data_IF_025180656749
#
_entry.id   IF_025180656749
#
_cell.length_a   1.000
_cell.length_b   1.000
_cell.length_c   1.000
_cell.angle_alpha   90.00
_cell.angle_beta   90.00
_cell.angle_gamma   90.00
#
_symmetry.space_group_name_H-M   'P 1'
#
loop_
_entity.id
_entity.type
_entity.pdbx_description
1 polymer ?
#
# COMPACT_ATOMS: atom_id res chain seq x y z
N UNK A 1 -20.28 19.35 6.04
CA UNK A 1 -19.12 19.44 7.14
C UNK A 1 -18.28 17.94 7.16
N UNK A 2 -18.54 16.93 6.62
CA UNK A 2 -17.74 15.72 6.34
C UNK A 2 -16.72 15.61 5.38
N UNK A 3 -16.99 15.96 4.30
CA UNK A 3 -16.32 16.56 3.06
C UNK A 3 -15.34 17.52 2.95
N UNK A 4 -15.91 18.85 3.58
CA UNK A 4 -14.80 20.00 3.77
C UNK A 4 -14.01 19.52 4.64
N UNK A 5 -13.76 18.29 6.24
CA UNK A 5 -12.73 18.07 6.88
C UNK A 5 -12.04 17.49 5.94
N UNK A 6 -12.33 16.18 5.22
CA UNK A 6 -11.13 15.68 4.53
C UNK A 6 -10.84 16.16 3.11
N UNK A 7 -10.83 16.90 2.90
CA UNK A 7 -10.76 18.02 1.58
C UNK A 7 -9.66 18.86 2.35
N UNK A 8 -9.90 19.24 3.57
CA UNK A 8 -9.16 20.14 4.01
C UNK A 8 -7.57 19.20 5.13
N UNK A 9 -8.40 17.92 5.73
CA UNK A 9 -6.79 16.93 5.51
C UNK A 9 -5.71 17.08 4.60
N UNK A 10 -6.76 16.18 3.08
CA UNK A 10 -5.55 16.62 2.26
C UNK A 10 -5.03 17.79 2.00
N UNK A 11 -5.61 18.52 2.01
CA UNK A 11 -4.65 19.89 1.62
C UNK A 11 -3.88 20.28 2.11
N UNK A 12 -3.36 19.53 3.46
CA UNK A 12 -1.91 19.73 3.83
C UNK A 12 -1.53 18.17 3.81
N UNK A 13 -1.95 17.25 3.98
CA UNK A 13 -1.12 15.79 3.64
C UNK A 13 -0.24 15.77 1.95
N UNK A 14 -1.28 16.34 1.08
CA UNK A 14 -0.87 16.42 -0.75
C UNK A 14 0.77 17.07 -0.30
N UNK A 15 1.61 16.50 -1.53
CA UNK A 15 3.02 16.63 -1.20
C UNK A 15 3.15 18.10 -1.19
N UNK A 16 4.54 18.66 -0.42
CA UNK A 16 5.21 18.51 0.72
C UNK A 16 3.99 18.15 2.01
N UNK A 17 4.06 16.80 2.19
CA UNK A 17 3.11 16.68 3.58
C UNK A 17 3.58 17.19 4.91
N UNK A 18 2.49 18.37 5.71
CA UNK A 18 2.69 19.01 6.52
C UNK A 18 2.48 18.15 7.53
N UNK A 19 1.41 17.65 7.54
CA UNK A 19 0.93 16.87 8.14
C UNK A 19 0.02 15.18 8.29
N UNK A 20 0.25 14.76 9.32
CA UNK A 20 1.00 13.11 8.97
C UNK A 20 -0.34 12.41 9.84
N UNK A 21 -1.22 11.35 9.44
CA UNK A 21 -2.55 11.03 10.15
C UNK A 21 -1.88 9.37 11.06
N UNK A 22 -1.76 9.90 12.05
CA UNK A 22 -1.21 9.11 12.94
C UNK A 22 -2.30 7.69 13.12
N UNK A 23 -1.85 6.53 13.77
CA UNK A 23 -2.41 5.56 14.15
C UNK A 23 -4.17 5.75 14.36
N UNK A 24 -4.83 6.17 15.57
CA UNK A 24 -5.73 6.58 15.48
C UNK A 24 -6.56 6.77 14.36
N UNK A 25 -6.48 7.74 13.56
CA UNK A 25 -7.10 8.12 12.69
C UNK A 25 -7.12 6.97 11.43
N UNK A 26 -6.11 6.46 11.12
CA UNK A 26 -5.97 4.90 10.12
C UNK A 26 -6.60 4.15 10.42
N UNK A 27 -6.68 3.47 12.04
CA UNK A 27 -7.20 2.26 12.32
C UNK A 27 -9.13 2.68 12.44
N UNK A 28 -9.19 4.39 12.69
CA UNK A 28 -10.62 4.66 12.87
C UNK A 28 -11.72 4.66 11.48
N UNK A 29 -10.89 5.15 10.11
CA UNK A 29 -10.85 4.58 8.68
C UNK A 29 -10.97 3.46 8.33
N UNK A 30 -9.84 2.46 8.70
CA UNK A 30 -9.90 1.20 8.65
C UNK A 30 -11.30 0.41 8.83
N UNK A 31 -11.83 0.91 10.52
CA UNK A 31 -12.88 0.19 11.11
C UNK A 31 -14.11 0.86 10.45
N UNK A 32 -14.09 1.72 10.12
CA UNK A 32 -15.86 2.66 9.06
C UNK A 32 -15.23 2.00 7.73
N UNK A 33 -14.55 1.81 7.11
CA UNK A 33 -14.80 0.92 5.91
C UNK A 33 -15.05 -0.70 6.22
N UNK A 34 -15.02 -1.74 7.09
CA UNK A 34 -14.92 -2.84 7.39
C UNK A 34 -16.65 -3.04 7.65
N UNK A 35 -17.05 -1.77 8.66
CA UNK A 35 -18.62 -2.22 9.00
C UNK A 35 -19.72 -1.34 8.32
N UNK A 36 -18.81 -0.55 7.17
CA UNK A 36 -19.65 -0.02 5.74
C UNK A 36 -19.89 -1.03 5.09
N UNK A 37 -19.26 -2.26 5.04
CA UNK A 37 -18.72 -3.26 4.32
C UNK A 37 -19.64 -4.68 4.21
N UNK A 38 -19.64 -4.92 5.67
CA UNK A 38 -20.72 -5.49 6.34
C UNK A 38 -22.49 -5.01 6.52
N UNK A 39 -22.29 -4.10 6.59
CA UNK A 39 -23.43 -3.42 6.68
C UNK A 39 -24.64 -3.25 5.37
N UNK A 40 -23.41 -3.24 4.11
CA UNK A 40 -23.96 -3.59 3.25
C UNK A 40 -23.79 -4.72 2.30
N UNK A 41 -23.54 -5.91 2.81
CA UNK A 41 -23.46 -7.37 2.70
C UNK A 41 -22.57 -7.23 1.42
N UNK A 42 -21.58 -6.31 1.23
CA UNK A 42 -20.47 -6.50 0.12
C UNK A 42 -18.84 -7.08 0.07
N UNK A 43 -18.68 -7.70 1.75
CA UNK A 43 -17.50 -7.64 1.60
C UNK A 43 -16.26 -8.12 0.85
N UNK A 44 -16.74 -9.26 -0.20
CA UNK A 44 -16.23 -9.66 -1.80
C UNK A 44 -15.60 -8.17 -2.03
N UNK A 45 -16.10 -6.77 -2.31
CA UNK A 45 -15.51 -5.88 -2.78
C UNK A 45 -14.76 -4.93 -2.18
N UNK A 46 -14.43 -5.35 -0.54
CA UNK A 46 -13.25 -4.89 0.06
C UNK A 46 -11.77 -4.80 -0.82
N UNK A 47 -11.70 -5.94 -1.20
CA UNK A 47 -10.34 -6.54 -1.63
C UNK A 47 -9.98 -5.76 -2.88
N UNK A 48 -11.56 -5.08 -3.53
CA UNK A 48 -11.29 -4.55 -4.94
C UNK A 48 -10.92 -3.33 -4.65
N UNK A 49 -11.82 -2.39 -3.64
CA UNK A 49 -11.38 -1.12 -3.16
C UNK A 49 -10.69 -0.81 -2.80
N UNK A 50 -10.04 -1.79 -2.30
CA UNK A 50 -8.93 -1.49 -1.34
C UNK A 50 -7.26 -2.43 -1.77
N UNK A 51 -7.70 -2.64 -3.23
CA UNK A 51 -6.64 -3.89 -3.79
C UNK A 51 -4.79 -3.20 -3.24
N UNK A 52 -4.89 -1.57 -3.44
CA UNK A 52 -3.42 -1.17 -3.08
C UNK A 52 -2.95 -2.10 -1.66
N UNK A 53 -3.82 -1.62 -0.55
CA UNK A 53 -4.01 -2.12 0.54
C UNK A 53 -3.18 -3.27 0.69
N UNK A 54 -4.30 -4.18 -0.17
CA UNK A 54 -4.21 -5.35 0.50
C UNK A 54 -2.77 -6.38 -0.11
N UNK A 55 -2.42 -5.22 -1.61
CA UNK A 55 -1.13 -6.07 -2.49
C UNK A 55 -0.43 -5.38 -1.33
N UNK A 56 0.03 -4.41 -0.56
CA UNK A 56 0.80 -3.74 0.73
C UNK A 56 0.77 -4.86 1.73
N UNK A 57 0.20 -4.57 2.10
CA UNK A 57 -0.08 -5.86 3.49
C UNK A 57 0.61 -7.26 2.59
N UNK A 58 0.20 -7.89 1.60
CA UNK A 58 0.41 -9.33 1.03
C UNK A 58 1.86 -9.30 1.03
N UNK A 59 2.57 -7.96 0.03
CA UNK A 59 4.28 -8.17 0.19
C UNK A 59 5.10 -8.03 1.36
N UNK A 60 4.59 -8.09 2.34
CA UNK A 60 4.97 -7.58 3.71
C UNK A 60 4.90 -8.99 4.26
N UNK A 61 3.83 -9.92 4.17
CA UNK A 61 3.82 -11.32 4.57
C UNK A 61 4.68 -11.87 3.87
N UNK A 62 4.70 -12.08 2.56
CA UNK A 62 5.47 -12.60 1.37
C UNK A 62 6.92 -12.52 1.87
N UNK A 63 7.70 -11.13 2.34
CA UNK A 63 8.67 -11.03 2.65
C UNK A 63 9.52 -11.27 3.64
N UNK A 64 8.72 -11.69 4.91
CA UNK A 64 8.93 -12.03 6.11
C UNK A 64 8.67 -13.05 6.42
N UNK A 65 7.34 -14.06 5.55
CA UNK A 65 8.22 -15.55 5.46
C UNK A 65 9.25 -16.12 4.38
N UNK A 66 8.94 -15.83 3.20
CA UNK A 66 10.52 -15.83 2.90
C UNK A 66 11.82 -15.46 3.59
N UNK A 67 12.01 -14.65 3.94
CA UNK A 67 13.07 -14.25 4.66
C UNK A 67 12.98 -15.08 6.28
N UNK A 68 12.19 -15.95 6.99
CA UNK A 68 12.33 -16.47 7.58
C UNK A 68 12.67 -17.81 7.17
N UNK A 69 12.31 -18.45 6.05
CA UNK A 69 12.61 -19.65 5.32
C UNK A 69 14.09 -19.82 4.94
N UNK A 70 14.67 -18.35 4.03
CA UNK A 70 16.12 -18.06 4.11
C UNK A 70 16.50 -18.57 5.22
N UNK A 71 16.60 -17.79 6.14
CA UNK A 71 17.51 -17.89 7.86
C UNK A 71 17.44 -19.32 8.23
N UNK A 72 16.50 -19.77 7.91
CA UNK A 72 16.72 -21.34 8.84
C UNK A 72 17.64 -22.23 7.72
N UNK A 73 17.85 -21.58 6.30
CA UNK A 73 18.83 -22.55 5.75
C UNK A 73 20.64 -21.59 5.37
N UNK A 74 20.40 -20.73 6.75
CA UNK A 74 21.77 -19.96 6.78
C UNK A 74 21.91 -18.77 5.44
N UNK A 75 21.10 -18.75 4.96
CA UNK A 75 21.09 -17.50 3.95
C UNK A 75 20.16 -16.11 3.94
N UNK A 76 20.89 -15.00 3.70
CA UNK A 76 20.07 -14.12 3.91
C UNK A 76 19.08 -13.58 2.35
N UNK A 77 18.16 -14.11 2.23
CA UNK A 77 17.27 -14.00 1.04
C UNK A 77 16.14 -13.35 1.58
N UNK A 78 16.20 -11.73 0.06
CA UNK A 78 14.62 -11.18 0.30
C UNK A 78 14.32 -11.16 -0.82
N UNK A 79 12.97 -10.85 -1.00
CA UNK A 79 11.98 -10.80 -2.68
C UNK A 79 12.11 -9.50 -2.93
N UNK A 80 11.99 -8.51 -2.04
CA UNK A 80 12.20 -7.06 -2.57
C UNK A 80 13.21 -6.29 -1.81
N UNK A 81 13.31 -5.70 -2.48
CA UNK A 81 14.80 -4.67 -1.72
C UNK A 81 14.31 -3.80 -0.47
N UNK A 82 12.90 -3.59 -0.11
CA UNK A 82 12.39 -3.01 1.03
C UNK A 82 10.68 -3.24 0.99
N UNK A 83 10.23 -3.44 2.13
CA UNK A 83 8.63 -3.54 2.28
C UNK A 83 8.19 -2.31 3.33
N UNK A 84 6.77 -2.44 2.40
CA UNK A 84 6.03 -2.48 1.37
C UNK A 84 6.08 -2.14 0.46
N UNK A 85 5.50 -2.49 -0.52
CA UNK A 85 6.21 -2.43 -2.32
C UNK A 85 6.42 -0.06 -2.55
N UNK A 86 5.73 0.64 -2.02
CA UNK A 86 5.80 1.94 -1.91
C UNK A 86 7.27 1.88 -1.55
N UNK A 87 7.91 1.22 -0.39
CA UNK A 87 9.26 1.62 0.43
C UNK A 87 10.17 1.12 -1.10
N UNK A 88 9.91 -0.07 -1.66
CA UNK A 88 10.60 -0.80 -2.86
C UNK A 88 10.74 0.51 -4.38
N UNK A 89 10.10 0.94 -4.02
CA UNK A 89 10.18 2.14 -5.08
C UNK A 89 10.76 3.68 -4.34
N UNK A 90 10.99 3.49 -3.36
CA UNK A 90 11.63 4.61 -2.75
C UNK A 90 13.44 4.48 -2.64
N UNK A 91 13.68 3.20 -2.59
CA UNK A 91 14.90 2.80 -1.65
C UNK A 91 15.59 2.77 -3.04
N UNK A 92 16.87 3.45 -2.88
CA UNK A 92 18.44 3.05 -3.72
C UNK A 92 18.85 2.15 -3.71
N UNK A 93 19.49 1.44 -4.64
CA UNK A 93 20.41 0.56 -5.05
C UNK A 93 21.44 0.23 -3.81
N UNK A 94 21.81 1.98 -3.32
CA UNK A 94 23.13 1.98 -2.72
C UNK A 94 22.37 1.67 -1.27
N UNK A 95 21.61 1.74 -0.89
CA UNK A 95 20.86 1.38 0.85
C UNK A 95 21.04 0.05 1.11
N UNK A 96 21.39 -1.11 0.13
CA UNK A 96 20.86 -2.50 -0.04
C UNK A 96 21.81 -2.88 0.40
N UNK A 97 21.90 -3.97 1.51
CA UNK A 97 22.51 -4.87 2.37
C UNK A 97 23.44 -6.16 1.30
N UNK A 98 24.72 -5.90 0.95
CA UNK A 98 25.76 -6.91 0.39
C UNK A 98 25.58 -8.03 0.43
N UNK A 99 25.62 -8.07 1.15
CA UNK A 99 25.35 -9.95 1.80
C UNK A 99 23.97 -10.65 1.30
N UNK A 100 22.62 -9.64 1.20
CA UNK A 100 21.47 -10.48 0.94
C UNK A 100 21.25 -10.51 -0.35
N UNK A 101 20.73 -11.40 -1.11
CA UNK A 101 20.64 -11.89 -2.01
C UNK A 101 18.71 -11.31 -2.43
N UNK A 102 19.04 -10.61 -2.84
CA UNK A 102 16.94 -9.79 -4.02
C UNK A 102 16.92 -10.66 -4.89
N UNK A 103 15.63 -11.05 -4.89
CA UNK A 103 14.74 -11.90 -6.46
C UNK A 103 14.64 -10.83 -7.03
N UNK A 104 13.90 -9.84 -6.78
CA UNK A 104 13.90 -8.55 -7.44
C UNK A 104 14.19 -7.10 -7.19
N UNK A 105 15.14 -7.11 -7.78
CA UNK A 105 15.92 -5.83 -7.92
C UNK A 105 15.33 -4.48 -8.93
N UNK A 106 14.23 -4.57 -8.97
CA UNK A 106 13.53 -3.39 -10.45
C UNK A 106 12.81 -2.75 -9.19
N UNK A 107 12.72 -1.48 -9.48
CA UNK A 107 13.00 -0.88 -9.84
C UNK A 107 14.31 -0.57 -9.93
N UNK A 108 15.25 0.26 -10.63
CA UNK A 108 16.37 0.54 -10.24
C UNK A 108 16.65 1.96 -10.33
N UNK A 109 17.26 2.48 -9.13
CA UNK A 109 17.12 3.93 -8.80
C UNK A 109 16.16 4.59 -7.51
N UNK A 110 15.99 5.51 -7.23
CA UNK A 110 14.97 6.09 -6.11
C UNK A 110 13.80 6.65 -7.35
N UNK A 111 12.77 6.53 -6.56
CA UNK A 111 11.22 7.30 -7.75
C UNK A 111 11.38 8.63 -6.44
N UNK A 112 11.08 9.85 -7.08
CA UNK A 112 10.61 10.45 -6.16
C UNK A 112 8.62 10.19 -5.05
N UNK A 113 8.87 10.72 -4.09
CA UNK A 113 7.41 10.44 -3.23
C UNK A 113 6.34 10.81 -4.30
N UNK A 114 6.27 12.12 -4.63
CA UNK A 114 4.89 12.70 -5.24
C UNK A 114 4.65 12.08 -5.94
N UNK A 115 5.98 11.20 -7.50
CA UNK A 115 5.53 10.54 -8.19
C UNK A 115 4.58 8.95 -8.07
N UNK A 116 5.52 8.44 -6.63
CA UNK A 116 4.81 7.03 -6.63
C UNK A 116 3.17 7.26 -5.84
N UNK A 117 2.80 8.82 -5.15
CA UNK A 117 1.70 9.17 -4.99
C UNK A 117 0.39 9.14 -6.06
N UNK A 118 0.98 9.58 -6.86
CA UNK A 118 0.20 9.99 -8.34
C UNK A 118 0.03 8.72 -8.54
N UNK A 119 0.77 7.39 -9.48
CA UNK A 119 0.77 6.19 -9.51
C UNK A 119 -0.50 5.58 -8.63
N UNK A 120 -0.27 5.89 -7.60
CA UNK A 120 -1.03 4.60 -6.68
C UNK A 120 -2.63 5.33 -6.45
N UNK A 121 -2.46 6.73 -6.52
CA UNK A 121 -4.33 7.22 -6.81
C UNK A 121 -4.92 6.84 -7.82
N UNK A 122 -4.29 6.78 -9.32
CA UNK A 122 -4.69 6.71 -10.49
C UNK A 122 -5.07 5.00 -10.16
N UNK A 123 -4.26 4.17 -9.65
CA UNK A 123 -4.10 3.12 -9.59
C UNK A 123 -5.99 2.61 -8.87
N UNK A 124 -5.84 2.87 -7.80
CA UNK A 124 -6.89 3.51 -6.79
C UNK A 124 -8.46 3.99 -7.67
N UNK A 125 -8.32 4.78 -8.07
CA UNK A 125 -9.71 5.49 -8.59
C UNK A 125 -9.60 4.15 -9.95
N UNK A 126 -8.87 3.65 -10.69
CA UNK A 126 -9.16 2.35 -11.21
C UNK A 126 -9.92 1.24 -11.00
N UNK A 127 -9.59 1.16 -9.54
CA UNK A 127 -10.03 0.05 -8.29
C UNK A 127 -11.46 0.16 -8.34
N UNK A 128 -12.08 2.09 -7.60
CA UNK A 128 -13.24 2.25 -7.69
C UNK A 128 -13.97 1.91 -8.80
N UNK A 129 -13.57 2.47 -10.40
CA UNK A 129 -14.41 2.15 -11.30
C UNK A 129 -14.82 0.93 -11.30
N UNK A 130 -14.10 0.28 -11.08
CA UNK A 130 -14.19 -1.61 -11.02
C UNK A 130 -14.92 -1.72 -10.42
N UNK A 131 -14.45 -1.77 -9.12
CA UNK A 131 -15.82 -2.09 -8.30
C UNK A 131 -17.31 -1.61 -8.28
N UNK A 132 -17.02 0.03 -8.78
CA UNK A 132 -18.66 0.48 -9.19
C UNK A 132 -19.37 -0.32 -10.82
N UNK A 133 -18.57 -0.49 -11.34
CA UNK A 133 -18.89 -1.42 -12.55
C UNK A 133 -19.36 -2.75 -12.35
N UNK A 134 -18.76 -3.44 -11.25
CA UNK A 134 -18.73 -5.02 -11.13
C UNK A 134 -20.24 -4.33 -9.97
N UNK A 135 -20.92 -3.50 -9.30
CA UNK A 135 -22.48 -2.85 -8.25
C UNK A 135 -23.49 -3.50 -9.31
N UNK A 136 -22.90 -3.02 -10.42
CA UNK A 136 -24.39 -2.85 -11.49
C UNK A 136 -24.46 -3.08 -12.26
N UNK A 137 -23.18 -4.35 -12.78
CA UNK A 137 -23.98 -5.53 -13.26
C UNK A 137 -24.49 -6.81 -12.63
N UNK A 138 -24.65 -6.83 -11.28
CA UNK A 138 -25.49 -7.50 -10.50
C UNK A 138 -26.72 -7.16 -9.94
#
# INVERSE_FOLDING_TARGET
>A
RRVLFRSGFLWYNAYPAQVFMGDTGSLTIGGIIAVGAIIIHKELLLPILCGIFFVESLSVILQVWYYKIGKRRGVKQRIFKRTPIHDNFRTQDSQLDPDCKYLIRVPHGAKHEAKITIRFWIITILLVALAIITLKIR
#
